data_IF_772366285810
#
_entry.id   IF_772366285810
#
_cell.length_a   1.000
_cell.length_b   1.000
_cell.length_c   1.000
_cell.angle_alpha   90.00
_cell.angle_beta   90.00
_cell.angle_gamma   90.00
#
_symmetry.space_group_name_H-M   'P 1'
#
loop_
_entity.id
_entity.type
_entity.pdbx_description
1 polymer ?
#
# COMPACT_ATOMS: atom_id res chain seq x y z
N UNK A 1 58.51 -32.47 19.91
CA UNK A 1 58.35 -31.40 19.21
C UNK A 1 57.13 -30.60 19.72
N UNK A 2 57.41 -29.03 19.16
CA UNK A 2 57.06 -28.37 19.70
C UNK A 2 55.71 -27.52 20.00
N UNK A 3 54.69 -27.21 21.19
CA UNK A 3 54.12 -26.15 21.66
C UNK A 3 54.65 -25.06 20.81
N UNK A 4 53.57 -23.95 20.25
CA UNK A 4 53.83 -22.83 19.81
C UNK A 4 52.41 -22.08 19.23
N UNK A 5 51.68 -21.23 19.93
CA UNK A 5 51.50 -20.20 20.87
C UNK A 5 50.56 -19.35 20.15
N UNK A 6 49.44 -19.39 21.43
CA UNK A 6 48.36 -18.08 21.18
C UNK A 6 48.49 -16.67 21.53
N UNK A 7 49.19 -16.35 20.17
CA UNK A 7 49.34 -14.94 19.76
C UNK A 7 47.89 -14.27 19.88
N UNK A 8 46.99 -13.36 20.72
CA UNK A 8 47.29 -12.14 20.91
C UNK A 8 46.14 -10.96 20.18
N UNK A 9 45.13 -10.73 20.01
CA UNK A 9 44.21 -9.80 19.67
C UNK A 9 45.03 -8.51 20.17
N UNK A 10 44.75 -7.26 19.38
CA UNK A 10 45.26 -5.66 19.43
C UNK A 10 44.30 -5.27 20.34
N UNK A 11 44.56 -5.02 21.70
CA UNK A 11 44.30 -3.97 22.72
C UNK A 11 43.82 -2.70 21.66
N UNK A 12 42.80 -1.85 21.79
CA UNK A 12 42.63 -0.47 21.07
C UNK A 12 42.43 0.56 22.31
N UNK A 13 43.55 0.60 22.54
CA UNK A 13 44.69 2.25 23.58
C UNK A 13 43.53 3.34 22.80
N UNK A 14 42.99 3.74 23.86
CA UNK A 14 41.82 4.88 23.68
C UNK A 14 42.90 6.13 23.15
N UNK A 15 41.65 6.97 22.06
CA UNK A 15 42.14 8.38 22.02
C UNK A 15 40.74 8.73 22.36
N UNK A 16 40.36 9.73 23.65
CA UNK A 16 39.55 10.11 23.80
C UNK A 16 39.72 11.73 23.00
N UNK A 17 38.30 11.83 21.90
CA UNK A 17 38.62 13.20 21.08
C UNK A 17 37.47 14.32 22.32
N UNK A 18 38.44 15.56 22.07
CA UNK A 18 37.84 16.59 23.23
C UNK A 18 36.16 17.16 22.71
N UNK A 19 35.64 17.20 22.86
CA UNK A 19 34.04 17.65 22.82
C UNK A 19 33.89 19.15 22.55
N UNK A 20 33.87 19.54 21.63
CA UNK A 20 33.85 21.06 21.33
C UNK A 20 32.87 21.51 22.41
N UNK A 21 33.44 22.13 23.41
CA UNK A 21 32.15 23.00 24.18
C UNK A 21 31.84 24.18 23.33
N UNK A 22 30.74 24.20 23.32
CA UNK A 22 29.80 25.13 22.23
C UNK A 22 29.60 26.32 23.28
N UNK A 23 30.58 27.43 22.85
CA UNK A 23 30.65 29.05 23.30
C UNK A 23 29.45 29.89 22.36
N UNK A 24 28.33 29.86 23.19
CA UNK A 24 26.74 30.75 22.96
C UNK A 24 27.25 31.65 22.44
N UNK A 25 27.64 32.23 21.29
CA UNK A 25 27.54 33.08 20.39
C UNK A 25 26.07 34.07 20.73
N UNK A 26 25.51 34.58 21.18
CA UNK A 26 24.32 35.46 21.21
C UNK A 26 23.73 36.49 20.17
N UNK A 27 23.18 36.24 19.16
CA UNK A 27 21.53 36.72 18.56
C UNK A 27 21.85 36.22 17.14
N UNK A 28 20.54 36.74 16.37
CA UNK A 28 19.06 37.08 16.87
C UNK A 28 18.15 36.14 16.21
N UNK A 29 16.68 36.60 16.85
CA UNK A 29 15.65 35.88 16.61
C UNK A 29 14.62 34.48 17.40
N UNK A 30 14.48 34.37 18.12
CA UNK A 30 13.03 33.99 18.49
C UNK A 30 12.26 33.30 17.81
N UNK A 31 11.93 31.76 18.20
CA UNK A 31 10.85 32.03 19.48
C UNK A 31 10.33 30.51 19.92
N UNK A 32 10.64 29.70 20.40
CA UNK A 32 9.76 28.58 21.49
C UNK A 32 9.11 27.74 20.03
N UNK A 33 9.01 26.58 20.66
CA UNK A 33 8.32 25.41 20.00
C UNK A 33 8.84 24.67 21.02
N UNK A 34 8.15 24.64 22.63
CA UNK A 34 7.33 23.92 23.49
C UNK A 34 6.25 23.50 22.55
N UNK A 35 5.86 22.33 23.25
CA UNK A 35 4.45 21.52 22.99
C UNK A 35 3.28 22.10 22.46
N UNK A 36 2.83 22.71 21.78
CA UNK A 36 1.63 23.41 21.38
C UNK A 36 0.39 23.08 20.91
N UNK A 37 -0.53 22.35 21.43
CA UNK A 37 -1.21 21.88 21.14
C UNK A 37 -2.93 22.80 20.51
N UNK A 38 -1.82 23.66 19.84
CA UNK A 38 -2.84 24.87 19.39
C UNK A 38 -3.24 25.16 17.69
N UNK A 39 -2.27 23.93 17.56
CA UNK A 39 -2.56 23.76 15.59
C UNK A 39 -3.88 22.59 15.39
N UNK A 40 -4.65 22.58 15.84
CA UNK A 40 -5.29 21.56 15.31
C UNK A 40 -6.35 21.98 14.74
N UNK A 41 -6.16 22.87 14.18
CA UNK A 41 -7.18 23.72 13.05
C UNK A 41 -6.59 23.40 11.36
N UNK A 42 -5.20 23.16 11.25
CA UNK A 42 -4.81 22.57 9.93
C UNK A 42 -5.81 21.21 9.11
N UNK A 43 -6.73 21.89 8.95
CA UNK A 43 -7.50 21.15 7.56
C UNK A 43 -6.10 20.70 6.71
N UNK A 44 -5.66 19.39 6.30
CA UNK A 44 -4.69 18.81 5.73
C UNK A 44 -5.86 19.36 4.06
N UNK A 45 -5.67 19.84 3.07
CA UNK A 45 -6.19 20.20 1.92
C UNK A 45 -6.87 19.12 1.76
N UNK A 46 -7.97 18.10 1.13
CA UNK A 46 -8.36 17.30 0.82
C UNK A 46 -7.51 16.62 -0.52
N UNK A 47 -6.69 17.43 -1.22
CA UNK A 47 -6.10 16.94 -1.62
C UNK A 47 -4.89 16.08 -1.79
N UNK A 48 -4.15 17.10 -0.44
CA UNK A 48 -2.77 16.37 0.13
C UNK A 48 -3.39 15.34 0.73
N UNK A 49 -4.17 15.11 1.45
CA UNK A 49 -4.44 13.56 1.96
C UNK A 49 -4.80 12.64 0.77
N UNK A 50 -5.53 12.57 -0.30
CA UNK A 50 -5.57 12.01 -1.77
C UNK A 50 -3.82 11.81 -1.92
N UNK A 51 -3.12 12.60 -2.41
CA UNK A 51 -1.50 12.18 -2.36
C UNK A 51 -0.90 11.30 -1.41
N UNK A 52 -0.88 11.00 -0.61
CA UNK A 52 -0.61 10.28 0.92
C UNK A 52 -1.53 8.65 0.53
N UNK A 53 -2.42 8.58 0.37
CA UNK A 53 -3.28 7.46 -0.28
C UNK A 53 -2.82 6.47 -1.30
N UNK A 54 -1.44 5.59 -0.77
CA UNK A 54 -0.45 4.65 -1.74
C UNK A 54 -2.11 4.00 -2.81
N UNK A 55 -1.72 4.07 -4.25
CA UNK A 55 -2.35 3.35 -4.68
C UNK A 55 -2.73 1.53 -4.55
N UNK A 56 -4.25 1.23 -4.06
CA UNK A 56 -4.15 -0.03 -3.82
C UNK A 56 -3.36 -1.03 -4.53
N UNK A 57 -2.88 -2.10 -4.08
CA UNK A 57 -2.57 -2.81 -5.43
C UNK A 57 -3.87 -3.77 -5.74
N UNK A 58 -3.70 -3.80 -7.60
CA UNK A 58 -4.99 -4.09 -8.26
C UNK A 58 -5.58 -5.83 -7.43
N UNK A 59 -4.48 -6.71 -7.18
CA UNK A 59 -4.67 -7.86 -7.20
C UNK A 59 -5.32 -7.62 -5.57
N UNK A 60 -4.68 -7.07 -4.46
CA UNK A 60 -5.05 -6.67 -3.26
C UNK A 60 -6.43 -6.04 -2.79
N UNK A 61 -7.36 -5.21 -4.11
CA UNK A 61 -8.86 -4.93 -4.15
C UNK A 61 -10.19 -6.31 -4.52
N UNK A 62 -9.11 -7.24 -5.57
CA UNK A 62 -9.25 -8.58 -5.63
C UNK A 62 -9.95 -9.05 -4.46
N UNK A 63 -8.87 -9.41 -3.76
CA UNK A 63 -9.09 -10.00 -2.58
C UNK A 63 -10.00 -9.19 -1.29
N UNK A 64 -9.92 -7.94 -1.30
CA UNK A 64 -9.99 -6.98 -0.27
C UNK A 64 -12.07 -7.19 -0.48
N UNK A 65 -12.01 -7.27 -1.61
CA UNK A 65 -13.67 -7.56 -2.21
C UNK A 65 -14.06 -8.70 -2.01
N UNK A 66 -13.42 -9.35 -1.73
CA UNK A 66 -14.01 -11.02 -1.91
C UNK A 66 -14.46 -12.18 -3.06
N UNK A 67 -13.66 -11.43 -4.00
CA UNK A 67 -14.02 -11.56 -5.34
C UNK A 67 -13.37 -13.01 -5.52
N UNK A 68 -12.14 -13.41 -5.08
CA UNK A 68 -11.53 -15.08 -5.07
C UNK A 68 -12.32 -15.82 -4.06
N UNK A 69 -13.21 -15.58 -3.06
CA UNK A 69 -14.59 -16.73 -2.55
C UNK A 69 -14.88 -17.71 -3.15
N UNK A 70 -15.27 -16.76 -4.84
CA UNK A 70 -16.00 -17.11 -5.48
C UNK A 70 -15.61 -17.90 -6.73
N UNK A 71 -14.72 -16.70 -7.17
CA UNK A 71 -13.58 -16.52 -8.75
C UNK A 71 -12.27 -17.07 -8.54
N UNK A 72 -11.91 -18.15 -7.08
CA UNK A 72 -11.10 -18.45 -6.85
C UNK A 72 -9.83 -17.70 -6.87
N UNK A 73 -8.64 -18.34 -6.78
CA UNK A 73 -6.69 -17.20 -6.85
C UNK A 73 -6.98 -16.94 -7.87
N UNK A 74 -6.76 -15.97 -8.10
CA UNK A 74 -6.65 -14.92 -9.38
C UNK A 74 -7.46 -15.43 -10.68
N UNK A 75 -8.50 -15.17 -10.34
CA UNK A 75 -9.65 -15.85 -10.96
C UNK A 75 -9.53 -16.49 -11.66
N UNK A 76 -9.21 -18.05 -11.12
CA UNK A 76 -9.14 -19.34 -11.90
C UNK A 76 -10.07 -19.60 -11.71
N UNK A 77 -10.90 -19.61 -11.51
CA UNK A 77 -12.46 -19.94 -11.43
C UNK A 77 -12.82 -21.16 -10.36
N UNK A 78 -14.15 -21.72 -10.22
CA UNK A 78 -14.62 -22.33 -8.87
C UNK A 78 -15.51 -23.64 -9.74
N UNK A 79 -16.55 -24.15 -8.63
CA UNK A 79 -17.52 -24.87 -8.94
C UNK A 79 -19.24 -23.68 -8.74
N UNK A 80 -18.48 -22.46 -7.59
CA UNK A 80 -19.23 -21.43 -7.30
C UNK A 80 -19.46 -20.27 -8.49
N UNK A 81 -18.66 -19.72 -9.07
CA UNK A 81 -18.10 -19.20 -10.12
C UNK A 81 -17.23 -19.48 -11.20
N UNK A 82 -17.61 -18.70 -12.27
CA UNK A 82 -16.60 -19.32 -13.66
C UNK A 82 -14.82 -18.62 -13.31
N UNK A 83 -14.59 -18.64 -14.47
CA UNK A 83 -12.86 -18.40 -14.23
C UNK A 83 -13.17 -16.94 -15.13
N UNK A 84 -12.08 -16.01 -14.52
CA UNK A 84 -12.25 -14.49 -14.95
C UNK A 84 -10.47 -14.69 -15.71
N UNK A 85 -9.93 -15.65 -15.73
CA UNK A 85 -8.77 -15.42 -16.62
C UNK A 85 -9.23 -15.41 -18.15
N UNK A 86 -8.68 -14.51 -18.99
CA UNK A 86 -8.79 -13.40 -20.26
C UNK A 86 -9.73 -12.57 -20.45
N UNK A 87 -10.79 -12.64 -19.53
CA UNK A 87 -12.00 -11.90 -19.30
C UNK A 87 -11.63 -10.54 -20.21
N UNK A 88 -10.08 -9.94 -20.26
CA UNK A 88 -10.19 -8.65 -20.28
C UNK A 88 -10.31 -9.06 -22.23
N UNK A 89 -10.17 -10.44 -22.95
CA UNK A 89 -9.94 -10.13 -24.18
C UNK A 89 -11.86 -10.36 -25.06
N UNK A 90 -12.86 -10.79 -24.12
CA UNK A 90 -14.06 -10.81 -24.06
C UNK A 90 -14.74 -9.30 -23.72
N UNK A 91 -13.95 -8.85 -22.80
CA UNK A 91 -15.09 -7.33 -22.49
C UNK A 91 -13.76 -6.47 -22.49
N UNK A 92 -13.78 -5.14 -22.93
CA UNK A 92 -13.20 -3.85 -22.42
C UNK A 92 -13.74 -3.33 -21.23
N UNK A 93 -12.92 -2.83 -20.59
CA UNK A 93 -12.69 -1.79 -19.65
C UNK A 93 -14.20 -0.90 -19.19
N UNK A 94 -14.68 -0.99 -19.99
CA UNK A 94 -15.74 0.22 -19.46
C UNK A 94 -16.83 -0.21 -19.32
N UNK A 95 -17.11 -2.05 -20.05
CA UNK A 95 -18.07 -3.37 -20.03
C UNK A 95 -17.92 -3.69 -18.72
N UNK A 96 -16.85 -3.76 -17.96
CA UNK A 96 -16.33 -4.59 -16.64
C UNK A 96 -16.53 -3.82 -15.85
N UNK A 97 -16.38 -2.20 -15.92
CA UNK A 97 -16.93 -1.59 -14.63
C UNK A 97 -18.19 -1.16 -14.34
N UNK A 98 -18.55 -1.26 -16.11
CA UNK A 98 -20.21 -1.31 -16.39
C UNK A 98 -21.18 -2.52 -15.15
N UNK A 99 -20.19 -3.56 -15.38
CA UNK A 99 -20.92 -5.03 -14.95
C UNK A 99 -20.96 -5.42 -13.14
N UNK A 100 -19.11 -4.48 -13.03
CA UNK A 100 -19.23 -4.78 -11.59
C UNK A 100 -20.13 -3.39 -10.87
N UNK A 101 -20.50 -2.32 -11.28
CA UNK A 101 -21.29 -1.48 -11.03
C UNK A 101 -23.08 -2.17 -10.96
N UNK A 102 -23.13 -2.69 -12.34
CA UNK A 102 -24.66 -3.41 -12.41
C UNK A 102 -24.31 -4.82 -13.20
N UNK A 103 -24.32 -6.14 -11.84
CA UNK A 103 -24.43 -7.30 -12.84
C UNK A 103 -25.33 -7.56 -12.99
N UNK A 104 -25.25 -8.19 -13.73
CA UNK A 104 -26.66 -8.96 -14.65
C UNK A 104 -27.17 -10.06 -13.34
N UNK A 105 -28.43 -10.33 -14.13
CA UNK A 105 -29.71 -10.69 -13.32
C UNK A 105 -29.08 -12.13 -12.81
N UNK A 106 -28.14 -13.11 -14.11
CA UNK A 106 -27.42 -14.23 -13.63
C UNK A 106 -26.36 -14.08 -12.59
N UNK A 107 -25.52 -13.25 -12.79
CA UNK A 107 -24.84 -12.89 -11.54
C UNK A 107 -25.02 -12.96 -10.20
N UNK A 108 -26.46 -11.62 -9.96
CA UNK A 108 -27.24 -11.55 -8.96
C UNK A 108 -27.87 -12.74 -8.08
N UNK A 109 -28.46 -13.73 -8.89
CA UNK A 109 -28.70 -14.80 -8.59
C UNK A 109 -27.59 -16.45 -7.92
N UNK A 110 -26.33 -15.82 -8.40
CA UNK A 110 -25.29 -16.54 -8.30
C UNK A 110 -24.52 -16.05 -6.98
N UNK A 111 -25.07 -14.32 -6.20
CA UNK A 111 -25.05 -13.95 -4.89
C UNK A 111 -24.02 -12.94 -5.56
N UNK A 112 -23.79 -12.64 -6.43
CA UNK A 112 -22.75 -11.29 -7.19
C UNK A 112 -23.66 -9.44 -6.95
N UNK A 113 -23.22 -9.01 -6.01
CA UNK A 113 -24.02 -8.03 -5.31
C UNK A 113 -23.09 -6.40 -5.98
N UNK A 114 -23.72 -5.56 -6.80
CA UNK A 114 -23.38 -4.16 -7.10
C UNK A 114 -21.83 -3.85 -6.16
N UNK A 115 -21.14 -3.58 -7.19
CA UNK A 115 -19.25 -3.31 -6.41
C UNK A 115 -19.93 -1.82 -6.35
N UNK A 116 -19.69 -1.09 -4.95
CA UNK A 116 -19.73 0.13 -5.14
C UNK A 116 -18.43 0.37 -4.44
N UNK A 117 -17.64 1.02 -5.19
CA UNK A 117 -16.13 1.45 -5.22
C UNK A 117 -15.89 2.55 -5.85
N UNK A 118 -15.18 3.51 -5.17
CA UNK A 118 -14.74 5.09 -5.27
C UNK A 118 -13.85 4.36 -6.90
N UNK A 119 -14.21 5.22 -8.13
CA UNK A 119 -13.57 5.31 -9.12
C UNK A 119 -12.31 4.85 -9.39
N UNK A 120 -11.66 5.28 -8.59
CA UNK A 120 -9.85 4.88 -8.29
C UNK A 120 -9.73 3.56 -8.62
N UNK A 121 -10.71 3.25 -7.16
CA UNK A 121 -10.52 1.64 -7.20
C UNK A 121 -10.83 0.67 -8.22
N UNK A 122 -12.19 0.70 -8.39
CA UNK A 122 -12.60 0.42 -9.99
C UNK A 122 -12.34 0.29 -10.98
N UNK A 123 -10.95 1.36 -11.06
CA UNK A 123 -10.43 1.77 -12.37
C UNK A 123 -9.38 0.76 -12.43
N UNK A 124 -8.21 1.01 -10.73
CA UNK A 124 -7.62 -0.41 -10.82
C UNK A 124 -7.84 -2.05 -10.69
N UNK A 125 -9.16 -1.76 -9.90
CA UNK A 125 -9.95 -3.48 -10.03
C UNK A 125 -9.94 -3.82 -11.51
N UNK A 126 -10.55 -3.11 -12.69
CA UNK A 126 -10.60 -3.25 -13.68
C UNK A 126 -9.07 -3.71 -14.59
N UNK A 127 -8.21 -3.06 -14.32
CA UNK A 127 -6.63 -3.45 -14.66
C UNK A 127 -6.53 -4.49 -14.15
N UNK A 128 -6.89 -4.72 -12.61
CA UNK A 128 -6.46 -6.22 -12.37
C UNK A 128 -6.92 -7.39 -13.18
N UNK A 129 -8.64 -7.37 -14.07
CA UNK A 129 -9.27 -7.99 -14.20
C UNK A 129 -8.47 -8.39 -15.73
N UNK A 130 -8.27 -7.10 -16.75
CA UNK A 130 -8.15 -6.84 -18.03
C UNK A 130 -6.27 -7.95 -17.49
N UNK A 131 -5.61 -7.76 -16.78
CA UNK A 131 -3.82 -8.45 -16.89
C UNK A 131 -4.06 -10.06 -16.64
N UNK A 132 -5.52 -10.23 -16.12
CA UNK A 132 -5.41 -12.04 -15.66
C UNK A 132 -5.69 -12.90 -17.02
N UNK A 133 -4.45 -14.12 -16.95
CA UNK A 133 -4.53 -14.35 -18.21
C UNK A 133 -4.85 -15.92 -17.82
#
# INVERSE_FOLDING_TARGET
MNLVSLSAWPSFTGASRPIPSATRSSGWARSHWIFSVADRDRRIPGDVLRAFRRPRPHHGLFTAQGCNSCHGENGAGTAAAPKLTAIGNKYDSAKLESLLKSPTTAMQLGGMEPVDLKQEDLDALVTYLQSLK
#
